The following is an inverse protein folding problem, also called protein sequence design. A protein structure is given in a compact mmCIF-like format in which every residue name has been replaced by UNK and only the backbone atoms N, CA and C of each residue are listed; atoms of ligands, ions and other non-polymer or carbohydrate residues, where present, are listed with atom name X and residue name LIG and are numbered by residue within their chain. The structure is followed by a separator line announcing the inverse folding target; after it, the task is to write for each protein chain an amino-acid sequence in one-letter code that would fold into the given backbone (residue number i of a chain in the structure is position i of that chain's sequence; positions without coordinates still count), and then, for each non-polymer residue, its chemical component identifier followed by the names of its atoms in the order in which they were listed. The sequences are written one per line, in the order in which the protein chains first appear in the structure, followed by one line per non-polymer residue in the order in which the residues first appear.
data_IF_863567003288
#
_entry.id   IF_863567003288
#
_cell.length_a   1.000
_cell.length_b   1.000
_cell.length_c   1.000
_cell.angle_alpha   90.00
_cell.angle_beta   90.00
_cell.angle_gamma   90.00
#
_symmetry.space_group_name_H-M   'P 1'
#
loop_
_entity.id
_entity.type
_entity.pdbx_description
1 polymer ?
#
# COMPACT_ATOMS: atom_id res chain seq x y z
N UNK A 1 4.78 -53.97 31.32
CA UNK A 1 3.35 -52.67 31.14
C UNK A 1 4.12 -51.68 32.05
N UNK A 2 4.91 -51.64 32.98
CA UNK A 2 6.11 -50.19 33.66
C UNK A 2 6.66 -50.07 32.48
N UNK A 3 7.60 -50.76 31.69
CA UNK A 3 8.24 -50.15 30.75
C UNK A 3 7.80 -49.40 29.73
N UNK A 4 6.36 -49.60 29.39
CA UNK A 4 5.73 -49.73 27.83
C UNK A 4 5.46 -48.11 28.51
N UNK A 5 4.75 -47.97 29.91
CA UNK A 5 4.05 -46.72 30.32
C UNK A 5 5.30 -45.49 30.59
N UNK A 6 6.64 -46.17 30.98
CA UNK A 6 7.46 -44.94 31.06
C UNK A 6 7.83 -44.60 29.53
N UNK A 7 7.61 -44.81 28.59
CA UNK A 7 8.07 -45.09 27.27
C UNK A 7 7.11 -43.49 26.80
N UNK A 8 5.93 -43.77 27.00
CA UNK A 8 4.75 -42.99 27.03
C UNK A 8 4.97 -42.04 27.32
N UNK A 9 5.31 -41.90 28.44
CA UNK A 9 5.19 -40.67 29.35
C UNK A 9 5.98 -39.77 29.01
N UNK A 10 7.38 -40.26 28.70
CA UNK A 10 8.26 -39.56 28.36
C UNK A 10 8.51 -39.08 27.19
N UNK A 11 7.72 -39.81 26.09
CA UNK A 11 7.27 -39.30 24.51
C UNK A 11 6.25 -38.25 24.60
N UNK A 12 5.76 -38.30 25.76
CA UNK A 12 4.12 -37.27 26.20
C UNK A 12 5.06 -36.18 26.22
N UNK A 13 5.74 -36.35 27.43
CA UNK A 13 6.21 -35.51 28.23
C UNK A 13 7.41 -34.31 26.78
N UNK A 14 7.95 -35.29 26.23
CA UNK A 14 8.71 -34.17 25.10
C UNK A 14 7.72 -33.92 24.17
N UNK A 15 7.07 -34.22 23.69
CA UNK A 15 5.91 -33.95 23.02
C UNK A 15 5.54 -32.00 23.37
N UNK A 16 4.69 -32.50 24.98
CA UNK A 16 4.32 -31.30 25.57
C UNK A 16 5.34 -30.22 25.80
N UNK A 17 6.41 -30.55 25.95
CA UNK A 17 7.83 -29.23 25.96
C UNK A 17 8.39 -28.81 24.52
N UNK A 18 8.52 -29.77 23.64
CA UNK A 18 8.92 -29.20 21.82
C UNK A 18 7.12 -28.24 21.54
N UNK A 19 5.92 -28.68 21.70
CA UNK A 19 4.64 -27.99 21.82
C UNK A 19 4.51 -26.64 22.11
N UNK A 20 5.16 -26.35 23.61
CA UNK A 20 5.59 -25.41 24.82
C UNK A 20 6.63 -24.31 23.79
N UNK A 21 7.77 -24.97 23.79
CA UNK A 21 8.80 -24.08 22.99
C UNK A 21 8.44 -23.29 21.39
N UNK A 22 7.77 -24.55 21.01
CA UNK A 22 6.74 -23.91 19.80
C UNK A 22 6.14 -22.43 19.68
N UNK A 23 4.90 -22.72 20.73
CA UNK A 23 4.04 -21.42 20.93
C UNK A 23 5.04 -20.22 21.45
N UNK A 24 6.14 -20.62 22.51
CA UNK A 24 7.01 -19.39 23.02
C UNK A 24 7.73 -18.75 21.32
N UNK A 25 7.88 -19.28 21.09
CA UNK A 25 9.11 -19.20 19.66
C UNK A 25 8.12 -18.48 18.82
N UNK A 26 6.45 -18.87 18.08
CA UNK A 26 6.09 -18.72 17.89
C UNK A 26 5.14 -16.70 18.34
N UNK A 27 5.16 -17.02 19.52
CA UNK A 27 4.67 -15.16 20.47
C UNK A 27 5.70 -14.71 20.03
N UNK A 28 6.95 -14.88 20.44
CA UNK A 28 8.03 -13.75 19.60
C UNK A 28 8.21 -13.31 18.71
N UNK A 29 7.97 -14.59 17.47
CA UNK A 29 8.01 -13.76 16.80
C UNK A 29 6.87 -12.98 16.12
N UNK A 30 5.71 -13.57 16.44
CA UNK A 30 4.82 -12.30 15.82
C UNK A 30 4.78 -10.80 17.08
N UNK A 31 5.61 -11.04 18.12
CA UNK A 31 5.27 -9.63 18.88
C UNK A 31 6.61 -8.97 17.82
N UNK A 32 7.52 -9.51 17.56
CA UNK A 32 8.94 -8.91 16.79
C UNK A 32 7.94 -8.68 15.23
N UNK A 33 7.42 -9.07 14.67
CA UNK A 33 6.42 -8.31 13.60
C UNK A 33 5.36 -7.61 13.93
N UNK A 34 4.84 -7.90 14.84
CA UNK A 34 4.04 -6.75 15.56
C UNK A 34 4.83 -4.93 15.68
N UNK A 35 5.99 -4.93 16.20
CA UNK A 35 6.59 -4.36 16.61
C UNK A 35 7.40 -3.70 15.33
N UNK A 36 7.24 -4.47 14.20
CA UNK A 36 8.17 -3.85 13.07
C UNK A 36 7.18 -2.83 12.15
N UNK A 37 5.95 -3.21 12.37
CA UNK A 37 5.11 -3.09 11.67
C UNK A 37 3.87 -1.46 12.75
N UNK A 38 5.04 -0.81 12.66
CA UNK A 38 5.18 1.18 13.20
C UNK A 38 4.49 1.50 12.92
N UNK A 39 3.61 1.82 12.04
CA UNK A 39 2.13 2.42 11.49
C UNK A 39 0.91 1.80 11.14
N UNK A 40 -0.14 2.30 10.89
CA UNK A 40 -1.19 1.29 9.72
C UNK A 40 -0.82 1.47 8.55
N UNK A 41 0.07 2.20 7.48
CA UNK A 41 0.44 1.41 6.27
C UNK A 41 1.25 0.42 6.12
N UNK A 42 2.18 0.83 6.70
CA UNK A 42 3.08 -1.13 7.14
C UNK A 42 1.64 -2.22 7.70
N UNK A 43 0.88 -2.07 8.22
CA UNK A 43 0.31 -3.17 8.91
C UNK A 43 -0.89 -3.26 8.43
N UNK A 44 -1.39 -2.41 7.00
CA UNK A 44 -2.62 -2.72 5.72
C UNK A 44 -1.23 -3.35 4.38
N UNK A 45 -0.10 -2.95 4.36
CA UNK A 45 0.64 -3.65 3.48
C UNK A 45 0.73 -5.24 3.81
N UNK A 46 1.27 -5.14 5.03
CA UNK A 46 1.81 -6.77 5.81
C UNK A 46 0.86 -7.09 5.53
N UNK A 47 -0.74 -6.89 5.85
CA UNK A 47 -2.01 -7.50 5.99
C UNK A 47 -2.57 -8.20 4.75
N UNK A 48 -1.78 -7.52 3.42
CA UNK A 48 -1.86 -7.96 2.12
C UNK A 48 -0.69 -9.00 1.92
N UNK A 49 0.14 -9.00 2.03
CA UNK A 49 1.84 -9.74 1.27
C UNK A 49 1.62 -10.64 2.28
N UNK A 50 1.52 -10.61 3.42
CA UNK A 50 1.38 -11.81 4.07
C UNK A 50 0.28 -12.41 4.99
N UNK A 51 -1.52 -12.56 3.75
CA UNK A 51 -2.08 -12.75 4.17
C UNK A 51 -2.09 -14.04 5.30
N UNK A 52 -3.21 -13.95 6.11
CA UNK A 52 -3.07 -15.40 7.25
C UNK A 52 -1.57 -15.98 7.87
N UNK A 53 -1.01 -14.79 8.09
CA UNK A 53 0.35 -15.43 8.59
C UNK A 53 0.40 -14.68 10.42
N UNK A 54 -0.41 -13.21 10.25
CA UNK A 54 -0.27 -12.86 11.85
C UNK A 54 -1.68 -13.19 12.40
N UNK A 55 -2.20 -13.69 13.24
CA UNK A 55 -3.16 -14.25 14.22
C UNK A 55 -3.84 -13.03 14.54
N UNK A 56 -5.21 -13.01 13.71
CA UNK A 56 -6.44 -12.20 13.75
C UNK A 56 -6.22 -11.04 13.33
N UNK A 57 -5.31 -10.56 12.66
CA UNK A 57 -4.75 -9.56 11.39
C UNK A 57 -5.95 -9.74 10.05
N UNK A 58 -6.54 -9.02 9.88
CA UNK A 58 -7.21 -9.16 8.54
C UNK A 58 -6.58 -9.15 7.64
N UNK A 59 -7.32 -9.83 6.25
CA UNK A 59 -6.10 -9.36 4.84
C UNK A 59 -7.45 -8.03 4.37
N UNK A 60 -5.69 -7.44 4.06
CA UNK A 60 -6.52 -5.98 3.40
C UNK A 60 -7.65 -5.78 2.53
N UNK A 61 -7.16 -6.43 1.24
CA UNK A 61 -8.31 -6.51 0.43
C UNK A 61 -9.44 -6.55 1.15
N UNK A 62 -9.47 -7.69 1.93
CA UNK A 62 -11.07 -7.89 2.24
C UNK A 62 -11.64 -6.96 3.45
N UNK A 63 -10.87 -6.58 4.03
CA UNK A 63 -11.14 -5.11 5.28
C UNK A 63 -11.40 -4.13 4.32
N UNK A 64 -11.10 -3.88 3.24
CA UNK A 64 -11.49 -2.65 2.29
C UNK A 64 -12.82 -2.71 0.84
N UNK A 65 -13.27 -4.21 1.16
CA UNK A 65 -14.16 -4.35 0.01
C UNK A 65 -13.43 -4.22 -1.26
N UNK A 66 -12.08 -5.08 -1.34
CA UNK A 66 -11.12 -4.69 -2.54
C UNK A 66 -11.63 -5.98 -4.04
N UNK A 67 -11.45 -5.37 -4.99
CA UNK A 67 -11.65 -5.82 -6.38
C UNK A 67 -10.99 -7.19 -6.44
N UNK A 68 -9.65 -7.16 -5.86
CA UNK A 68 -8.70 -8.34 -5.86
C UNK A 68 -8.02 -8.57 -4.70
N UNK A 69 -7.14 -9.77 -4.38
CA UNK A 69 -6.21 -10.18 -3.37
C UNK A 69 -4.94 -10.19 -3.55
N UNK A 70 -3.97 -9.97 -3.46
CA UNK A 70 -2.15 -10.18 -3.66
C UNK A 70 -2.07 -11.75 -3.51
N UNK A 71 -1.66 -12.60 -4.48
CA UNK A 71 -1.18 -13.93 -4.82
C UNK A 71 -0.01 -14.18 -5.45
N UNK A 72 0.67 -15.16 -4.75
CA UNK A 72 1.71 -15.39 -5.52
C UNK A 72 1.72 -16.02 -6.92
N UNK A 73 2.99 -15.79 -8.18
CA UNK A 73 3.67 -14.74 -7.85
C UNK A 73 3.81 -12.95 -7.54
N UNK A 74 2.91 -12.73 -7.84
CA UNK A 74 2.92 -11.21 -7.70
C UNK A 74 3.94 -10.48 -6.94
N UNK A 75 4.55 -9.59 -8.18
CA UNK A 75 5.45 -8.64 -6.91
C UNK A 75 5.04 -6.95 -6.23
N UNK A 76 3.74 -7.13 -6.89
CA UNK A 76 2.69 -5.32 -6.51
C UNK A 76 1.39 -5.96 -7.28
N UNK A 77 1.11 -5.62 -6.97
CA UNK A 77 -0.60 -5.30 -7.38
C UNK A 77 -1.58 -4.01 -6.93
N UNK A 78 -2.38 -4.03 -7.86
CA UNK A 78 -3.76 -2.64 -7.90
C UNK A 78 -4.66 -3.19 -7.06
N UNK A 79 -5.18 -2.94 -5.75
CA UNK A 79 -6.29 -3.35 -5.57
C UNK A 79 -7.70 -2.31 -5.48
N UNK A 80 -8.45 -2.22 -6.89
CA UNK A 80 -9.98 -1.15 -7.04
C UNK A 80 -10.57 -1.50 -5.78
N UNK A 81 -11.20 -0.38 -5.89
CA UNK A 81 -12.30 0.09 -4.41
C UNK A 81 -13.41 0.42 -4.70
N UNK A 82 -14.20 -0.07 -5.05
CA UNK A 82 -15.71 0.34 -4.92
C UNK A 82 -16.24 1.84 -4.41
N UNK A 83 -16.12 2.79 -4.59
CA UNK A 83 -16.00 3.92 -3.68
C UNK A 83 -17.60 5.03 -4.59
N UNK A 84 -18.30 4.90 -5.34
CA UNK A 84 -19.64 5.10 -5.84
C UNK A 84 -18.74 6.24 -6.51
N UNK A 85 -17.85 6.21 -7.08
CA UNK A 85 -17.23 7.20 -8.36
C UNK A 85 -17.46 6.64 -9.72
N UNK A 86 -17.84 7.94 -10.55
CA UNK A 86 -18.37 7.73 -11.92
C UNK A 86 -17.31 7.25 -12.82
N UNK A 87 -18.05 6.55 -13.74
CA UNK A 87 -17.34 5.83 -14.40
C UNK A 87 -15.89 5.49 -15.46
N UNK A 88 -15.42 7.32 -15.41
CA UNK A 88 -14.26 8.20 -15.53
C UNK A 88 -13.57 8.08 -14.77
N UNK A 89 -13.63 8.35 -13.42
CA UNK A 89 -13.09 7.40 -12.05
C UNK A 89 -12.67 6.14 -11.86
N UNK A 90 -11.26 6.24 -10.99
CA UNK A 90 -11.04 5.10 -10.32
C UNK A 90 -10.58 5.23 -9.48
N UNK A 91 -10.47 4.37 -7.81
CA UNK A 91 -9.68 4.43 -6.91
C UNK A 91 -9.06 3.06 -6.28
N UNK A 92 -7.94 2.94 -6.30
CA UNK A 92 -7.09 2.03 -5.97
C UNK A 92 -5.71 2.02 -4.90
N UNK A 93 -5.34 0.67 -4.17
CA UNK A 93 -4.14 0.78 -3.85
C UNK A 93 -3.55 -0.44 -3.47
N UNK A 94 -2.65 0.66 -4.29
CA UNK A 94 -0.85 -0.51 -4.79
C UNK A 94 -0.18 -1.26 -3.73
N UNK A 95 -0.32 -2.50 -3.80
CA UNK A 95 0.40 -3.02 -2.29
C UNK A 95 1.20 -3.68 -2.92
N UNK A 96 2.66 -4.19 -2.50
CA UNK A 96 3.54 -5.03 -2.70
C UNK A 96 4.87 -5.24 -1.94
N UNK A 97 5.81 -5.84 -2.36
CA UNK A 97 6.67 -5.77 -1.87
C UNK A 97 7.48 -4.83 -1.35
N UNK A 98 9.06 -4.75 -0.45
CA UNK A 98 9.52 -3.78 -0.42
C UNK A 98 8.92 -2.69 0.43
N UNK A 99 7.48 -2.83 1.20
CA UNK A 99 7.02 -2.12 1.78
C UNK A 99 6.09 -0.97 1.30
N UNK A 100 6.05 -1.40 -0.25
CA UNK A 100 5.43 -0.22 -1.36
C UNK A 100 3.71 -0.29 -0.82
N UNK A 101 3.40 1.04 -0.79
CA UNK A 101 2.14 1.21 -0.33
C UNK A 101 1.73 2.56 -1.30
N UNK A 102 0.72 2.44 -2.34
CA UNK A 102 0.62 3.97 -2.41
C UNK A 102 -0.80 3.75 -2.77
N UNK A 103 -2.05 4.72 -2.23
CA UNK A 103 -2.92 4.62 -2.74
C UNK A 103 -3.14 6.18 -4.08
N UNK A 104 -3.80 5.64 -4.86
CA UNK A 104 -4.07 6.36 -6.18
C UNK A 104 -5.31 6.05 -6.73
N UNK A 105 -5.65 7.86 -6.63
CA UNK A 105 -7.16 8.21 -7.60
C UNK A 105 -7.22 8.67 -9.22
N UNK A 106 -7.52 7.68 -9.72
CA UNK A 106 -7.48 8.09 -11.44
C UNK A 106 -8.49 9.06 -11.93
N UNK A 107 -8.71 10.24 -12.69
CA UNK A 107 -9.81 10.62 -13.67
C UNK A 107 -9.17 10.53 -15.14
N UNK A 108 -10.00 10.06 -16.35
CA UNK A 108 -9.99 10.14 -17.23
C UNK A 108 -10.71 11.73 -17.79
N UNK A 109 -10.00 12.88 -17.74
CA UNK A 109 -10.07 13.91 -18.65
C UNK A 109 -11.03 13.69 -19.71
N UNK A 110 -11.28 15.10 -20.13
CA UNK A 110 -12.12 14.77 -21.58
C UNK A 110 -11.19 15.27 -23.13
N UNK A 111 -10.14 14.94 -22.47
CA UNK A 111 -9.22 15.44 -24.05
C UNK A 111 -8.41 14.30 -24.25
N UNK A 112 -9.10 13.08 -23.13
CA UNK A 112 -8.16 11.83 -23.83
C UNK A 112 -6.75 11.50 -22.35
N UNK A 113 -6.64 12.49 -21.39
CA UNK A 113 -5.65 12.00 -20.65
C UNK A 113 -6.07 12.09 -19.23
N UNK A 114 -5.17 11.42 -18.25
CA UNK A 114 -5.01 11.16 -17.18
C UNK A 114 -4.71 11.82 -16.05
N UNK A 115 -5.22 12.19 -15.03
CA UNK A 115 -5.31 12.82 -13.91
C UNK A 115 -5.04 11.82 -12.66
N UNK A 116 -3.83 11.95 -11.87
CA UNK A 116 -3.52 10.81 -10.85
C UNK A 116 -3.13 11.82 -9.68
N UNK A 117 -3.58 11.88 -8.43
CA UNK A 117 -3.86 12.05 -7.40
C UNK A 117 -3.53 10.68 -6.50
N UNK A 118 -2.28 11.08 -5.59
CA UNK A 118 -2.03 9.88 -4.91
C UNK A 118 -1.25 9.85 -3.84
N UNK A 119 -1.13 9.34 -2.70
CA UNK A 119 -0.59 8.75 -1.48
C UNK A 119 0.35 8.19 -1.65
N UNK A 120 2.07 8.15 -1.51
CA UNK A 120 2.85 7.13 -1.90
C UNK A 120 3.52 6.98 -0.23
N UNK A 121 3.73 6.01 0.11
CA UNK A 121 4.19 5.73 1.35
C UNK A 121 5.21 5.19 1.23
N UNK A 122 6.19 6.40 1.89
CA UNK A 122 8.29 5.82 1.84
C UNK A 122 8.75 6.28 3.35
N UNK A 123 9.63 6.15 3.89
CA UNK A 123 10.81 6.14 5.54
C UNK A 123 9.74 6.70 6.28
N UNK A 124 8.30 5.78 6.58
CA UNK A 124 7.10 6.89 7.77
C UNK A 124 6.74 7.87 6.88
N UNK A 125 6.59 8.17 5.80
CA UNK A 125 6.16 9.34 5.39
C UNK A 125 4.90 8.70 4.05
N UNK A 126 4.11 9.37 4.27
CA UNK A 126 2.76 9.42 2.92
C UNK A 126 2.55 10.41 2.11
N UNK A 127 3.65 10.94 1.45
CA UNK A 127 3.94 11.60 0.54
C UNK A 127 2.57 11.77 -0.59
N UNK A 128 2.12 13.19 -1.13
CA UNK A 128 0.93 13.48 -1.73
C UNK A 128 1.38 13.95 -2.80
N UNK A 129 1.27 13.51 -3.82
CA UNK A 129 1.87 13.54 -5.48
C UNK A 129 0.65 13.79 -6.33
N UNK A 130 0.91 14.50 -7.32
CA UNK A 130 -0.03 14.71 -8.39
C UNK A 130 0.66 14.60 -9.73
N UNK A 131 -0.36 14.15 -10.84
CA UNK A 131 0.39 13.68 -11.92
C UNK A 131 -0.88 13.82 -13.05
N UNK A 132 -0.35 14.35 -14.44
CA UNK A 132 -1.35 14.51 -15.65
C UNK A 132 -0.46 13.59 -16.66
N UNK A 133 -1.00 12.64 -17.07
CA UNK A 133 -0.08 11.55 -17.99
C UNK A 133 -1.15 11.03 -19.24
N UNK A 134 -0.43 11.18 -20.57
CA UNK A 134 -0.66 10.13 -21.36
C UNK A 134 -1.12 8.75 -21.41
N UNK A 135 -0.61 7.85 -20.13
CA UNK A 135 -0.48 6.74 -20.39
C UNK A 135 -1.56 6.53 -19.11
N UNK A 136 -2.58 5.41 -19.12
CA UNK A 136 -3.42 4.69 -18.10
C UNK A 136 -2.41 4.27 -16.81
N UNK A 137 -1.28 3.72 -17.21
CA UNK A 137 -0.76 3.43 -15.62
C UNK A 137 0.24 4.49 -15.16
N UNK A 138 -0.29 5.08 -14.45
CA UNK A 138 0.72 6.52 -13.44
C UNK A 138 2.40 5.84 -13.00
N UNK A 139 2.97 7.11 -13.25
CA UNK A 139 4.73 6.80 -13.09
C UNK A 139 5.04 5.98 -12.05
N UNK A 140 4.25 6.38 -11.12
CA UNK A 140 4.44 5.66 -9.26
C UNK A 140 4.24 4.42 -9.87
N UNK A 141 3.48 3.31 -10.20
CA UNK A 141 3.19 2.48 -10.43
C UNK A 141 4.49 1.69 -11.19
N UNK A 142 4.93 2.22 -11.90
CA UNK A 142 5.97 1.65 -13.04
C UNK A 142 7.29 1.48 -12.44
N UNK A 143 7.45 2.86 -11.47
CA UNK A 143 8.32 2.99 -10.44
C UNK A 143 8.54 1.98 -9.74
N UNK A 144 7.44 1.83 -8.81
CA UNK A 144 7.55 0.74 -7.37
C UNK A 144 8.10 -0.86 -8.07
N UNK A 145 7.35 -0.98 -9.33
CA UNK A 145 7.37 -2.52 -9.36
C UNK A 145 8.77 -2.48 -10.13
N UNK A 146 9.44 -1.65 -10.80
CA UNK A 146 10.94 -1.12 -11.17
C UNK A 146 11.53 -1.46 -9.51
N UNK A 147 11.37 -0.68 -8.85
CA UNK A 147 12.16 -0.87 -7.76
C UNK A 147 12.23 -2.07 -7.07
N UNK A 148 10.67 -3.01 -6.77
CA UNK A 148 11.01 -4.21 -6.17
C UNK A 148 12.03 -4.67 -6.76
N UNK A 149 11.80 -4.93 -8.65
CA UNK A 149 12.75 -5.85 -9.39
C UNK A 149 14.06 -5.64 -9.24
N UNK A 150 14.15 -4.61 -9.00
CA UNK A 150 15.67 -4.11 -8.91
C UNK A 150 16.55 -4.18 -7.60
N UNK A 151 15.74 -4.24 -6.43
CA UNK A 151 16.11 -3.70 -4.93
C UNK A 151 17.60 -4.05 -4.46
N UNK A 152 18.29 -5.23 -5.65
CA UNK A 152 19.34 -5.08 -5.06
C UNK A 152 20.53 -4.02 -5.69
N UNK A 153 20.01 -3.33 -7.09
CA UNK A 153 20.85 -2.34 -7.51
C UNK A 153 20.30 -1.28 -6.99
N UNK A 154 20.18 -0.96 -6.07
CA UNK A 154 19.59 -0.10 -4.95
C UNK A 154 18.32 0.83 -5.85
N UNK A 155 17.47 1.61 -4.72
CA UNK A 155 16.02 2.12 -5.11
C UNK A 155 16.46 3.59 -6.12
N UNK A 156 16.01 3.88 -7.44
CA UNK A 156 16.23 4.87 -7.94
C UNK A 156 14.33 5.60 -8.05
N UNK A 157 15.11 7.26 -8.46
CA UNK A 157 13.94 8.26 -9.09
C UNK A 157 13.76 8.10 -10.42
N UNK A 158 12.56 8.61 -10.37
CA UNK A 158 12.32 8.74 -11.61
C UNK A 158 12.62 9.09 -12.73
N UNK A 159 13.73 10.05 -12.71
CA UNK A 159 14.88 10.27 -13.65
C UNK A 159 16.08 9.03 -13.93
N UNK A 160 15.81 8.30 -13.35
CA UNK A 160 17.76 7.52 -13.46
C UNK A 160 16.88 6.50 -13.94
N UNK A 161 15.29 5.81 -13.98
CA UNK A 161 13.99 5.14 -14.61
C UNK A 161 14.19 4.97 -15.75
N UNK A 162 13.79 6.38 -16.10
CA UNK A 162 13.93 6.55 -17.93
C UNK A 162 15.37 6.49 -18.26
N UNK A 163 16.35 6.66 -17.51
CA UNK A 163 17.89 6.88 -17.88
C UNK A 163 18.48 5.15 -18.24
N UNK A 164 17.85 4.41 -17.15
CA UNK A 164 17.88 2.94 -17.51
C UNK A 164 17.00 2.43 -17.77
N UNK A 165 16.07 2.62 -17.90
CA UNK A 165 14.82 1.11 -18.67
C UNK A 165 15.16 2.20 -20.23
N UNK A 166 15.73 0.95 -20.72
CA UNK A 166 15.75 1.18 -22.01
C UNK A 166 14.53 0.84 -22.94
N UNK A 167 13.26 -0.28 -22.05
CA UNK A 167 12.13 -0.55 -22.55
C UNK A 167 11.26 -0.50 -22.28
N UNK A 168 11.29 0.48 -21.35
CA UNK A 168 9.65 0.81 -21.03
C UNK A 168 9.11 1.69 -21.37
N UNK A 169 7.66 1.18 -21.48
CA UNK A 169 6.73 2.47 -22.08
C UNK A 169 6.32 3.72 -21.35
N UNK A 170 7.63 4.80 -22.01
CA UNK A 170 7.91 6.10 -20.76
C UNK A 170 6.41 7.00 -21.63
N UNK A 171 5.60 7.24 -20.76
CA UNK A 171 4.36 8.44 -21.85
C UNK A 171 5.04 8.83 -22.11
N UNK A 172 4.30 9.39 -23.51
CA UNK A 172 5.09 10.62 -24.22
C UNK A 172 4.52 11.78 -23.69
N UNK A 173 3.78 12.05 -22.82
CA UNK A 173 3.24 13.27 -21.90
C UNK A 173 2.80 13.26 -20.57
N UNK A 174 3.70 13.83 -19.92
CA UNK A 174 3.35 13.58 -18.23
C UNK A 174 3.68 15.04 -17.39
N UNK A 175 3.58 15.27 -16.63
CA UNK A 175 3.57 16.54 -15.52
C UNK A 175 3.17 15.89 -14.48
N UNK A 176 4.47 16.21 -13.78
CA UNK A 176 4.63 16.27 -12.14
C UNK A 176 5.03 16.98 -11.03
N UNK A 177 5.13 18.61 -11.80
CA UNK A 177 5.10 19.11 -10.97
C UNK A 177 3.75 20.32 -10.68
N UNK A 178 3.50 20.37 -9.14
CA UNK A 178 2.08 20.50 -8.87
C UNK A 178 1.87 21.89 -8.98
N UNK A 179 2.53 23.17 -9.96
CA UNK A 179 1.87 23.92 -10.14
C UNK A 179 1.74 24.01 -11.82
N UNK A 180 2.40 23.13 -12.27
CA UNK A 180 1.86 23.14 -13.92
C UNK A 180 0.70 21.94 -14.22
N UNK A 181 0.67 21.16 -13.09
CA UNK A 181 -0.38 20.39 -13.36
C UNK A 181 -1.71 20.88 -12.95
N UNK A 182 -1.72 21.94 -11.73
CA UNK A 182 -2.99 22.92 -11.48
C UNK A 182 -3.34 23.73 -12.89
N UNK A 183 -2.54 24.14 -13.11
CA UNK A 183 -2.56 24.99 -14.65
C UNK A 183 -3.20 24.21 -15.63
N UNK A 184 -3.01 23.24 -15.60
CA UNK A 184 -3.13 22.12 -16.69
C UNK A 184 -4.43 21.53 -16.42
N UNK A 185 -5.10 22.05 -15.33
CA UNK A 185 -6.89 21.23 -14.94
C UNK A 185 -7.42 22.41 -14.80
N UNK A 186 -6.66 23.86 -14.87
CA UNK A 186 -8.02 25.15 -15.00
C UNK A 186 -9.32 24.86 -16.06
N UNK A 187 -8.87 24.51 -16.92
CA UNK A 187 -10.25 24.80 -17.92
C UNK A 187 -11.12 23.39 -18.01
N UNK A 188 -10.76 22.42 -16.95
CA UNK A 188 -11.44 21.25 -16.31
C UNK A 188 -12.20 21.28 -15.12
N UNK A 189 -11.98 23.01 -14.51
CA UNK A 189 -12.63 23.12 -13.03
C UNK A 189 -11.93 21.96 -11.90
N UNK A 190 -11.18 21.64 -11.97
CA UNK A 190 -10.30 21.22 -11.05
C UNK A 190 -9.01 21.87 -10.47
N UNK A 191 -9.38 22.79 -9.36
CA UNK A 191 -8.38 23.54 -8.10
C UNK A 191 -7.89 22.58 -7.52
N UNK A 192 -7.11 23.59 -6.75
CA UNK A 192 -6.38 22.78 -5.27
C UNK A 192 -7.29 22.80 -3.92
N UNK A 193 -8.52 23.17 -4.03
CA UNK A 193 -9.67 23.00 -2.98
C UNK A 193 -10.20 21.82 -3.63
N UNK A 194 -10.12 21.75 -4.62
CA UNK A 194 -10.98 20.50 -5.08
C UNK A 194 -10.10 18.99 -5.21
N UNK A 195 -8.81 19.71 -5.35
CA UNK A 195 -7.34 18.30 -5.19
C UNK A 195 -7.32 17.76 -3.87
N UNK A 196 -7.58 18.76 -2.58
CA UNK A 196 -7.58 18.76 -1.24
C UNK A 196 -8.68 17.81 -0.52
N UNK A 197 -9.84 18.43 -1.39
CA UNK A 197 -11.35 17.46 -0.86
C UNK A 197 -11.63 16.28 -1.47
N UNK A 198 -11.08 15.84 -2.62
CA UNK A 198 -10.60 14.31 -3.21
C UNK A 198 -9.67 13.42 -2.62
N UNK A 199 -8.67 13.91 -2.23
CA UNK A 199 -7.43 13.39 -0.95
C UNK A 199 -7.64 13.44 -0.04
N UNK A 200 -8.69 13.99 0.56
CA UNK A 200 -9.34 13.83 1.82
C UNK A 200 -10.29 12.60 1.61
N UNK A 201 -11.28 12.25 0.76
CA UNK A 201 -12.33 11.18 0.78
C UNK A 201 -11.28 10.37 0.38
N UNK A 202 -10.01 10.33 -0.34
CA UNK A 202 -10.04 8.71 -1.13
C UNK A 202 -8.88 8.22 0.28
N UNK A 203 -8.55 9.04 1.00
CA UNK A 203 -7.23 8.65 1.96
C UNK A 203 -8.08 7.93 3.24
N UNK A 204 -9.31 9.28 4.04
CA UNK A 204 -9.98 9.00 5.22
C UNK A 204 -11.19 8.35 5.21
N UNK A 205 -11.99 8.89 4.41
CA UNK A 205 -13.33 8.28 3.93
C UNK A 205 -13.36 7.10 3.38
N UNK A 206 -12.75 6.67 2.62
CA UNK A 206 -12.53 5.09 1.95
C UNK A 206 -11.52 4.62 2.84
N UNK A 207 -9.88 4.42 2.16
CA UNK A 207 -9.24 3.53 2.89
C UNK A 207 -8.92 3.13 4.55
N UNK A 208 -8.93 4.62 5.03
CA UNK A 208 -8.76 4.59 6.65
C UNK A 208 -10.21 4.02 7.20
N UNK A 209 -11.53 4.71 6.69
CA UNK A 209 -12.36 4.18 7.79
C UNK A 209 -12.78 2.85 7.12
N UNK A 210 -12.59 2.00 5.97
CA UNK A 210 -12.76 0.59 5.96
C UNK A 210 -11.53 -0.06 6.77
N UNK A 211 -10.70 0.45 7.08
CA UNK A 211 -9.51 -0.28 7.14
C UNK A 211 -9.73 -0.39 8.82
N UNK A 212 -10.07 0.83 9.49
CA UNK A 212 -9.81 1.11 11.19
C UNK A 212 -11.87 0.08 11.45
N UNK A 213 -12.46 0.15 10.12
CA UNK A 213 -13.77 -0.54 10.82
C UNK A 213 -13.54 -2.27 11.00
N UNK A 214 -12.91 -2.69 10.02
CA UNK A 214 -12.86 -4.38 9.37
C UNK A 214 -11.34 -4.65 9.45
N UNK A 215 -10.40 -4.43 9.57
CA UNK A 215 -9.27 -4.66 9.67
C UNK A 215 -7.87 -4.39 10.79
N UNK A 216 -8.24 -3.16 11.35
CA UNK A 216 -7.09 -2.60 12.35
C UNK A 216 -7.43 -2.89 13.73
N UNK A 217 -6.02 -3.65 14.06
CA UNK A 217 -5.95 -4.00 15.50
C UNK A 217 -5.48 -3.09 16.33
N UNK A 218 -4.56 -2.21 16.27
CA UNK A 218 -3.92 -1.05 16.96
C UNK A 218 -3.80 0.28 16.41
N UNK A 219 -3.86 0.39 15.07
CA UNK A 219 -4.48 1.83 14.83
C UNK A 219 -5.98 2.30 14.52
N UNK A 220 -5.81 3.45 15.14
CA UNK A 220 -7.16 4.56 14.62
C UNK A 220 -7.12 5.87 14.26
N UNK A 221 -8.52 6.66 13.73
CA UNK A 221 -8.25 8.02 13.01
C UNK A 221 -7.61 8.64 13.88
N UNK A 222 -7.32 8.72 15.56
CA UNK A 222 -6.52 9.41 16.41
C UNK A 222 -5.00 9.26 16.41
N UNK A 223 -4.74 7.79 16.08
CA UNK A 223 -3.83 6.93 16.21
C UNK A 223 -3.21 6.23 14.99
N UNK A 224 -2.11 6.97 14.32
CA UNK A 224 -1.66 6.36 12.82
C UNK A 224 -0.31 5.42 12.93
N UNK A 225 0.09 5.68 14.06
CA UNK A 225 1.49 5.31 14.50
C UNK A 225 2.59 6.19 14.15
N UNK A 226 3.38 5.88 13.75
CA UNK A 226 4.97 6.44 13.41
C UNK A 226 5.23 6.80 12.07
N UNK A 227 3.83 7.74 11.35
CA UNK A 227 3.89 8.25 10.33
C UNK A 227 3.58 9.92 10.18
N UNK A 228 4.41 10.43 9.33
CA UNK A 228 3.97 11.98 8.76
C UNK A 228 2.95 11.84 7.48
N UNK A 229 1.78 12.26 7.42
CA UNK A 229 0.81 12.72 5.96
C UNK A 229 1.90 14.06 5.62
N UNK A 230 2.39 14.06 4.44
CA UNK A 230 2.90 14.94 3.57
C UNK A 230 1.52 15.53 2.48
N UNK A 231 1.46 16.87 2.71
CA UNK A 231 0.50 17.53 1.91
C UNK A 231 0.83 17.82 0.36
N UNK A 232 0.26 17.65 -0.52
CA UNK A 232 0.39 18.22 -2.01
C UNK A 232 1.80 19.51 -1.21
N UNK A 233 2.40 19.66 -1.92
CA UNK A 233 3.38 21.44 -1.97
C UNK A 233 3.08 22.13 -3.09
N UNK A 234 2.38 23.06 -3.23
CA UNK A 234 1.75 23.65 -3.99
C UNK A 234 2.93 25.10 -3.61
N UNK A 235 3.78 25.75 -4.70
CA UNK A 235 4.42 26.75 -4.31
C UNK A 235 3.41 27.92 -4.63
N UNK A 236 3.28 29.36 -3.76
CA UNK A 236 2.16 30.26 -3.94
C UNK A 236 3.46 31.06 -4.47
#
# INVERSE_FOLDING_TARGET
MKKILKIVLITVLGFLTLFGLYRVYQKNYYNGVYESLSNVFLEMNYAETHSGVLPGLADFSKAVDGSQSFRDPDWIISIGLDADLSENESLEVIVGFEETFIIEYQQLLSDGRYLFIRYNYKNKNLNQTIEISDSKSSLAYYLAGYNIRNKDSGEINLESYFKRSGTVEKPNFYLTNPNEALEYLKPYGIDEAWIKEKSHFMLYDVVLARWFKNGSQRYSVDNLGDVEIVPLNVSK
#
